data_IF_487291087207
#
_entry.id   IF_487291087207
#
_cell.length_a   1.000
_cell.length_b   1.000
_cell.length_c   1.000
_cell.angle_alpha   90.00
_cell.angle_beta   90.00
_cell.angle_gamma   90.00
#
_symmetry.space_group_name_H-M   'P 1'
#
loop_
_entity.id
_entity.type
_entity.pdbx_description
1 polymer ?
#
# COMPACT_ATOMS: atom_id res chain seq x y z
N UNK A 1 11.01 -11.67 -8.15
CA UNK A 1 10.54 -11.62 -6.59
C UNK A 1 10.41 -9.87 -6.79
N UNK A 2 9.28 -8.99 -6.79
CA UNK A 2 9.26 -7.70 -6.33
C UNK A 2 10.72 -7.50 -5.26
N UNK A 3 11.46 -6.31 -5.44
CA UNK A 3 11.75 -5.62 -4.50
C UNK A 3 11.21 -5.39 -3.86
N UNK A 4 10.68 -5.42 -2.70
CA UNK A 4 9.54 -4.66 -1.70
C UNK A 4 10.78 -3.12 -1.46
N UNK A 5 10.07 -2.05 -2.04
CA UNK A 5 10.69 -0.96 -1.75
C UNK A 5 9.51 -0.21 -1.36
N UNK A 6 10.38 0.78 -0.40
CA UNK A 6 9.13 1.80 0.32
C UNK A 6 8.91 2.48 -0.70
N UNK A 7 7.69 2.82 -1.00
CA UNK A 7 7.40 3.92 -1.90
C UNK A 7 7.60 5.60 -1.59
N UNK A 8 7.68 6.07 -2.59
CA UNK A 8 8.35 7.86 -1.94
C UNK A 8 7.62 8.37 -1.40
N UNK A 9 6.21 8.09 -1.72
CA UNK A 9 4.25 8.68 -0.92
C UNK A 9 4.59 8.38 0.79
N UNK A 10 4.90 6.67 0.79
CA UNK A 10 5.03 6.52 2.11
C UNK A 10 6.30 6.69 3.01
N UNK A 11 7.49 7.40 2.31
CA UNK A 11 8.46 7.52 2.96
C UNK A 11 8.68 9.29 3.14
N UNK A 12 8.23 10.13 2.82
CA UNK A 12 7.60 11.18 2.70
C UNK A 12 6.30 11.73 3.80
N UNK A 13 5.90 10.85 3.95
CA UNK A 13 4.23 10.96 4.82
C UNK A 13 5.00 10.72 6.00
N UNK A 14 6.05 10.01 6.51
CA UNK A 14 6.58 9.36 7.18
C UNK A 14 7.58 10.76 7.98
N UNK A 15 8.45 11.01 6.71
CA UNK A 15 9.25 11.70 7.55
C UNK A 15 8.18 13.32 8.20
N UNK A 16 7.51 13.12 6.79
CA UNK A 16 7.03 14.68 7.74
C UNK A 16 5.92 14.80 8.76
N UNK A 17 5.38 13.58 9.15
CA UNK A 17 4.77 13.11 10.48
C UNK A 17 5.94 13.15 11.43
N UNK A 18 7.08 12.59 11.21
CA UNK A 18 7.80 12.58 12.82
C UNK A 18 8.92 13.84 12.44
N UNK A 19 8.83 14.68 11.70
CA UNK A 19 9.61 15.77 11.47
C UNK A 19 8.09 16.97 12.47
N UNK A 20 7.12 16.80 11.97
CA UNK A 20 6.06 17.59 13.02
C UNK A 20 5.97 17.67 14.08
N UNK A 21 6.36 16.05 14.64
CA UNK A 21 5.86 15.81 16.41
C UNK A 21 7.41 16.26 16.70
N UNK A 22 8.17 16.32 16.18
CA UNK A 22 10.29 16.11 16.69
C UNK A 22 10.91 17.23 16.51
N UNK A 23 10.27 18.38 15.75
CA UNK A 23 11.37 19.11 15.32
C UNK A 23 12.68 18.41 14.57
N UNK A 24 12.62 17.88 14.31
CA UNK A 24 14.23 16.75 13.91
C UNK A 24 14.02 16.78 12.73
N UNK A 25 15.33 16.51 12.11
CA UNK A 25 15.67 16.11 10.83
C UNK A 25 15.25 14.87 10.68
N UNK A 26 14.80 14.22 9.60
CA UNK A 26 14.53 13.21 9.57
C UNK A 26 14.69 12.14 8.00
N UNK A 27 15.34 11.06 7.86
CA UNK A 27 15.73 10.68 5.93
C UNK A 27 15.06 9.01 6.49
N UNK A 28 14.59 9.27 5.02
CA UNK A 28 14.23 7.38 5.09
C UNK A 28 15.36 7.27 3.75
N UNK A 29 16.29 6.23 3.68
CA UNK A 29 16.98 5.89 2.90
C UNK A 29 16.27 4.07 2.49
N UNK A 30 16.45 4.27 0.67
CA UNK A 30 15.89 2.42 0.36
C UNK A 30 17.43 1.88 -0.07
N UNK A 31 17.48 1.38 -0.98
CA UNK A 31 18.29 0.50 -1.69
C UNK A 31 19.75 1.32 -1.53
N UNK A 32 20.82 0.24 -1.55
CA UNK A 32 22.19 1.04 -1.77
C UNK A 32 22.44 2.07 -0.76
N UNK A 33 21.56 2.88 0.30
CA UNK A 33 21.48 3.53 1.29
C UNK A 33 21.37 5.22 0.41
N UNK A 34 20.45 5.08 -0.70
CA UNK A 34 20.21 6.31 -0.92
C UNK A 34 18.91 6.53 -0.51
N UNK A 35 18.78 8.32 -0.55
CA UNK A 35 17.65 8.71 0.53
C UNK A 35 16.67 9.18 -0.16
N UNK A 36 15.69 8.54 0.06
CA UNK A 36 14.19 8.68 -1.15
C UNK A 36 13.16 9.32 -0.65
N UNK A 37 13.53 9.79 0.93
CA UNK A 37 12.72 10.69 2.06
C UNK A 37 13.41 11.76 2.79
N UNK A 38 13.48 13.29 2.51
CA UNK A 38 14.45 13.82 3.54
C UNK A 38 13.43 15.03 3.89
N UNK A 39 13.49 16.00 4.83
CA UNK A 39 12.81 16.78 5.54
C UNK A 39 13.76 18.17 4.74
N UNK A 40 15.16 17.57 4.57
CA UNK A 40 16.23 18.22 3.84
C UNK A 40 16.23 18.37 2.44
N UNK A 41 15.42 18.67 1.18
CA UNK A 41 14.89 18.26 -0.19
C UNK A 41 16.46 17.87 -0.76
N UNK A 42 17.24 18.92 -0.88
CA UNK A 42 18.30 18.95 -1.48
C UNK A 42 19.00 17.23 -1.24
N UNK A 43 18.57 16.67 -0.32
CA UNK A 43 19.12 15.20 0.51
C UNK A 43 18.99 14.33 -0.85
N UNK A 44 17.93 14.08 -1.27
CA UNK A 44 17.33 12.90 -1.86
C UNK A 44 17.90 12.58 -3.16
N UNK A 45 18.28 11.51 -3.31
CA UNK A 45 18.78 11.30 -4.33
C UNK A 45 20.58 10.95 -3.97
N UNK A 46 20.83 11.67 -2.92
CA UNK A 46 22.22 11.29 -2.52
C UNK A 46 22.32 10.06 -1.10
N UNK A 47 23.48 9.19 -1.21
CA UNK A 47 24.12 8.47 -0.46
C UNK A 47 24.20 8.48 0.75
N UNK A 48 23.62 8.14 1.96
CA UNK A 48 23.96 8.04 3.03
C UNK A 48 25.22 7.16 3.51
N UNK A 49 26.36 7.14 3.95
CA UNK A 49 27.33 5.95 4.14
C UNK A 49 27.06 5.05 5.52
N UNK A 50 26.61 5.80 6.58
CA UNK A 50 25.53 4.98 7.32
C UNK A 50 24.72 3.99 7.15
N UNK A 51 23.81 4.48 6.34
CA UNK A 51 22.83 3.82 5.37
C UNK A 51 23.17 2.52 4.71
N UNK A 52 24.17 3.05 4.03
CA UNK A 52 24.97 1.72 3.17
C UNK A 52 24.89 0.70 3.86
N UNK A 53 26.01 1.07 4.86
CA UNK A 53 26.15 -0.63 6.05
C UNK A 53 25.16 -1.25 6.60
N UNK A 54 24.11 -0.52 6.59
CA UNK A 54 23.22 -0.80 7.20
C UNK A 54 21.91 -2.14 6.19
N UNK A 55 21.65 -0.86 4.74
CA UNK A 55 21.64 -1.69 3.60
C UNK A 55 22.13 -2.91 3.36
N UNK A 56 23.58 -3.11 3.63
CA UNK A 56 24.58 -4.21 3.22
C UNK A 56 24.16 -5.27 4.46
N UNK A 57 23.60 -4.85 5.43
CA UNK A 57 23.73 -6.01 6.57
C UNK A 57 24.83 -6.07 7.60
N UNK A 58 25.25 -5.37 7.12
CA UNK A 58 26.80 -5.22 7.96
C UNK A 58 26.76 -5.13 9.61
N UNK A 59 25.72 -4.02 9.61
CA UNK A 59 24.68 -3.54 10.76
C UNK A 59 23.65 -3.36 10.60
N UNK A 60 22.89 -3.14 11.98
CA UNK A 60 21.43 -3.02 11.86
C UNK A 60 20.80 -1.75 12.37
N UNK A 61 21.76 -0.65 13.04
CA UNK A 61 21.30 0.54 13.50
C UNK A 61 22.84 0.82 14.00
N UNK A 62 22.85 2.19 13.79
CA UNK A 62 24.33 3.12 14.08
C UNK A 62 23.81 4.18 15.12
N UNK A 63 24.39 4.11 16.02
CA UNK A 63 23.91 5.64 17.01
C UNK A 63 25.35 6.08 17.06
N UNK A 64 25.70 7.42 17.07
CA UNK A 64 26.37 8.25 16.92
C UNK A 64 26.68 9.54 17.97
N UNK A 65 26.95 9.72 18.74
CA UNK A 65 26.68 10.54 19.88
C UNK A 65 27.80 11.91 19.14
N UNK A 66 27.15 13.31 20.16
CA UNK A 66 28.24 14.52 19.64
C UNK A 66 29.43 14.08 19.51
N UNK A 67 30.35 13.49 20.75
CA UNK A 67 31.26 13.98 20.55
C UNK A 67 32.24 12.85 19.80
N UNK A 68 31.31 11.87 19.05
CA UNK A 68 31.75 11.06 18.35
C UNK A 68 31.64 11.74 16.97
N UNK A 69 30.51 12.48 16.38
CA UNK A 69 30.34 13.39 15.48
C UNK A 69 31.63 14.50 15.43
N UNK A 70 32.23 14.98 16.59
CA UNK A 70 32.74 16.14 16.63
C UNK A 70 34.18 15.55 16.24
N UNK A 71 34.84 14.13 16.59
CA UNK A 71 35.88 13.91 15.66
C UNK A 71 35.82 13.00 14.17
N UNK A 72 34.59 13.53 13.38
CA UNK A 72 34.91 12.97 12.24
C UNK A 72 34.22 14.10 11.03
N UNK A 73 35.08 14.65 10.07
CA UNK A 73 34.20 15.39 9.38
C UNK A 73 33.10 15.09 7.94
N UNK A 74 32.07 15.92 9.08
CA UNK A 74 30.62 15.52 7.82
C UNK A 74 29.81 14.39 8.67
N UNK A 75 29.83 14.13 9.65
CA UNK A 75 29.07 13.37 10.32
C UNK A 75 27.79 13.67 11.36
N UNK A 76 26.77 13.90 11.32
CA UNK A 76 26.53 14.10 12.57
C UNK A 76 25.29 13.40 13.79
N UNK A 77 25.14 14.17 14.86
CA UNK A 77 25.12 12.77 15.36
C UNK A 77 23.49 12.52 15.61
N UNK A 78 23.64 11.33 15.87
CA UNK A 78 21.73 10.86 15.41
C UNK A 78 21.92 9.38 15.39
N UNK A 79 20.40 8.72 14.95
CA UNK A 79 20.49 7.53 15.36
C UNK A 79 19.75 7.01 13.86
N UNK A 80 20.63 6.43 13.43
CA UNK A 80 20.14 5.35 11.82
C UNK A 80 19.56 4.08 12.15
N UNK A 81 18.46 3.78 11.87
CA UNK A 81 17.54 2.03 12.33
C UNK A 81 17.48 1.73 11.27
N UNK A 82 17.36 0.20 10.70
CA UNK A 82 16.68 -0.66 9.93
C UNK A 82 15.10 -0.08 9.52
N UNK A 83 14.29 -0.44 8.82
CA UNK A 83 13.54 -1.25 9.09
C UNK A 83 13.53 -2.45 8.04
N UNK A 84 12.65 -2.82 8.57
CA UNK A 84 12.47 -4.84 8.46
C UNK A 84 10.56 -4.84 8.16
N UNK A 85 10.43 -5.46 6.95
CA UNK A 85 9.52 -6.27 6.59
C UNK A 85 9.48 -7.44 6.13
N UNK A 86 8.57 -8.84 7.14
CA UNK A 86 8.49 -10.01 7.20
C UNK A 86 10.46 -10.04 6.95
N UNK A 87 11.26 -9.75 8.32
CA UNK A 87 12.15 -10.56 7.99
C UNK A 87 13.29 -9.77 7.27
N UNK A 88 12.94 -8.71 5.83
CA UNK A 88 13.74 -8.48 5.17
C UNK A 88 14.05 -7.16 5.50
N UNK A 89 15.01 -6.59 4.75
CA UNK A 89 15.62 -5.37 5.20
C UNK A 89 15.11 -4.84 3.66
N UNK A 90 14.02 -3.38 3.94
CA UNK A 90 13.53 -2.54 2.78
C UNK A 90 13.89 -1.46 2.83
N UNK A 91 14.39 -0.84 4.01
CA UNK A 91 15.36 0.74 4.05
C UNK A 91 15.55 0.84 5.34
N UNK A 92 16.27 2.01 5.66
CA UNK A 92 16.20 2.40 7.13
C UNK A 92 15.94 3.66 6.85
N UNK A 93 15.82 4.17 8.30
CA UNK A 93 15.33 5.53 8.78
C UNK A 93 16.20 6.31 9.70
N UNK A 94 16.71 7.78 9.34
CA UNK A 94 17.69 8.28 10.21
C UNK A 94 17.03 9.75 10.94
N UNK A 95 17.20 9.63 12.14
CA UNK A 95 16.90 10.43 13.36
C UNK A 95 17.91 11.30 13.22
N UNK A 96 18.73 12.82 13.43
CA UNK A 96 19.84 13.01 13.64
C UNK A 96 19.06 14.40 15.03
N UNK A 97 19.94 13.81 16.01
CA UNK A 97 19.87 14.41 18.00
C UNK A 97 20.43 13.37 18.63
N UNK A 98 20.47 13.41 19.91
CA UNK A 98 21.18 12.45 20.99
C UNK A 98 20.39 11.59 20.32
N UNK A 99 21.04 10.17 20.69
CA UNK A 99 20.80 8.82 20.17
C UNK A 99 19.83 8.37 21.16
N UNK A 100 19.89 8.82 22.80
CA UNK A 100 18.79 8.30 23.66
C UNK A 100 17.66 8.65 23.55
N UNK A 101 17.50 9.93 22.69
CA UNK A 101 16.12 10.11 22.84
C UNK A 101 15.67 10.32 21.50
N UNK A 102 16.50 10.41 20.56
CA UNK A 102 15.65 10.05 18.98
C UNK A 102 15.69 8.06 18.41
N UNK A 103 16.69 7.33 19.19
CA UNK A 103 16.45 6.20 18.33
C UNK A 103 15.03 5.15 19.31
N UNK A 104 14.53 5.25 20.12
CA UNK A 104 12.52 5.27 20.16
C UNK A 104 11.97 6.12 18.84
N UNK A 105 12.09 6.77 19.19
CA UNK A 105 11.59 7.43 18.23
C UNK A 105 11.50 7.22 16.40
N UNK A 106 12.88 6.90 16.07
CA UNK A 106 13.42 6.17 14.97
C UNK A 106 12.77 4.59 14.90
N UNK A 107 12.92 3.89 16.08
CA UNK A 107 12.18 2.36 16.30
C UNK A 107 10.70 2.55 15.22
N UNK A 108 10.12 3.35 16.43
CA UNK A 108 8.49 3.62 16.57
C UNK A 108 8.30 3.97 14.45
N UNK A 109 9.42 4.93 14.06
CA UNK A 109 9.27 5.32 12.60
C UNK A 109 9.08 3.88 11.89
N UNK A 110 9.99 3.32 12.13
CA UNK A 110 10.75 2.30 11.06
C UNK A 110 9.03 0.98 11.51
N UNK A 111 8.04 1.22 11.95
CA UNK A 111 7.22 0.30 12.57
C UNK A 111 6.19 1.00 12.12
N UNK A 112 5.90 2.40 11.68
CA UNK A 112 5.09 3.23 11.05
C UNK A 112 5.34 2.92 9.87
N UNK A 113 6.21 2.90 8.92
CA UNK A 113 6.40 2.73 8.03
C UNK A 113 5.48 1.27 7.36
N UNK A 114 6.64 0.28 8.61
CA UNK A 114 5.72 -1.20 8.39
C UNK A 114 4.01 -1.45 8.25
N UNK A 115 3.70 -0.71 9.24
CA UNK A 115 2.22 -0.41 9.02
C UNK A 115 1.24 -0.32 8.36
N UNK A 116 2.43 0.76 7.52
CA UNK A 116 1.66 1.81 6.21
C UNK A 116 1.43 0.95 5.21
N UNK A 117 2.75 -0.13 4.78
CA UNK A 117 2.85 -1.31 3.74
C UNK A 117 2.13 -1.97 4.01
N UNK A 118 1.64 -2.76 5.19
CA UNK A 118 1.10 -3.77 5.37
C UNK A 118 -0.75 -3.47 5.11
N UNK A 119 -0.55 -2.26 5.54
CA UNK A 119 -2.23 -1.51 5.08
C UNK A 119 -2.24 -1.79 3.87
N UNK A 120 -1.43 -1.23 2.94
CA UNK A 120 -1.38 -0.86 1.43
C UNK A 120 -1.63 -2.46 1.07
N UNK A 121 -0.66 -3.00 1.43
CA UNK A 121 -1.11 -4.35 0.82
C UNK A 121 -2.69 -5.10 1.11
N UNK A 122 -3.11 -5.17 2.16
CA UNK A 122 -4.28 -5.56 2.52
C UNK A 122 -5.75 -4.60 1.96
N UNK A 123 -5.23 -3.66 1.70
CA UNK A 123 -6.45 -2.47 0.68
C UNK A 123 -5.98 -2.84 -0.86
N UNK A 124 -4.60 -3.42 -1.25
CA UNK A 124 -4.69 -4.03 -2.79
C UNK A 124 -5.25 -5.60 -3.02
N UNK A 125 -5.19 -6.22 -1.96
CA UNK A 125 -5.57 -7.53 -1.46
C UNK A 125 -7.01 -7.57 -1.69
N UNK A 126 -7.56 -6.62 -0.75
CA UNK A 126 -9.11 -6.64 -0.36
C UNK A 126 -9.86 -5.67 -1.83
N UNK A 127 -9.64 -5.39 -2.66
CA UNK A 127 -9.50 -4.31 -3.95
C UNK A 127 -9.68 -5.54 -4.63
N UNK A 128 -9.02 -6.16 -5.13
CA UNK A 128 -8.57 -7.61 -6.15
C UNK A 128 -9.95 -8.48 -5.67
N UNK A 129 -10.26 -8.96 -4.62
CA UNK A 129 -11.10 -9.42 -3.63
C UNK A 129 -12.98 -8.94 -4.39
N UNK A 130 -12.68 -7.64 -3.99
CA UNK A 130 -14.30 -6.81 -4.63
C UNK A 130 -14.40 -6.93 -6.33
N UNK A 131 -12.93 -7.17 -6.42
CA UNK A 131 -13.45 -6.56 -8.63
C UNK A 131 -13.79 -8.34 -8.63
N UNK A 132 -12.94 -9.38 -8.05
CA UNK A 132 -13.32 -10.41 -8.51
C UNK A 132 -15.05 -11.16 -8.18
N UNK A 133 -15.57 -10.39 -7.35
CA UNK A 133 -16.73 -10.61 -6.64
C UNK A 133 -17.53 -9.67 -7.54
N UNK A 134 -17.57 -8.66 -8.22
CA UNK A 134 -18.00 -8.08 -9.62
C UNK A 134 -17.64 -8.89 -10.53
N UNK A 135 -17.38 -9.05 -10.94
CA UNK A 135 -16.75 -9.88 -12.59
C UNK A 135 -17.89 -11.22 -12.23
N UNK A 136 -17.59 -11.72 -11.14
CA UNK A 136 -18.97 -12.92 -10.83
C UNK A 136 -19.73 -12.60 -10.85
N UNK A 137 -20.32 -11.52 -10.14
CA UNK A 137 -21.84 -11.11 -10.23
C UNK A 137 -22.15 -10.71 -12.21
N UNK A 138 -21.46 -10.44 -12.57
CA UNK A 138 -21.36 -9.55 -13.95
C UNK A 138 -21.65 -11.23 -15.22
N UNK A 139 -21.10 -11.90 -14.38
CA UNK A 139 -21.35 -13.61 -15.13
C UNK A 139 -22.16 -14.41 -14.90
N UNK A 140 -22.86 -14.49 -13.31
CA UNK A 140 -24.22 -14.71 -13.13
C UNK A 140 -25.21 -13.94 -13.70
N UNK A 141 -25.37 -12.83 -14.21
CA UNK A 141 -26.01 -11.67 -14.94
C UNK A 141 -26.40 -12.55 -16.05
N UNK A 142 -25.11 -12.46 -16.80
CA UNK A 142 -24.75 -12.84 -18.23
C UNK A 142 -25.77 -14.29 -17.87
N UNK A 143 -25.63 -15.19 -17.10
CA UNK A 143 -26.53 -16.75 -17.36
C UNK A 143 -27.97 -16.51 -17.34
N UNK A 144 -27.98 -15.70 -16.26
CA UNK A 144 -29.81 -15.12 -16.19
C UNK A 144 -30.30 -14.75 -17.04
N UNK A 145 -29.68 -14.20 -18.24
CA UNK A 145 -30.03 -13.28 -19.27
C UNK A 145 -30.41 -14.43 -20.57
N UNK A 146 -29.68 -15.79 -20.76
CA UNK A 146 -29.28 -16.66 -21.06
C UNK A 146 -30.80 -17.48 -20.82
N UNK A 147 -30.76 -17.94 -19.27
CA UNK A 147 -32.17 -18.34 -19.15
C UNK A 147 -33.60 -17.68 -19.39
N UNK A 148 -33.45 -16.06 -19.17
CA UNK A 148 -34.84 -15.43 -19.67
C UNK A 148 -35.08 -15.32 -21.13
N UNK A 149 -34.06 -15.69 -22.31
CA UNK A 149 -34.63 -15.83 -23.89
C UNK A 149 -34.49 -17.45 -23.64
N UNK A 150 -34.32 -18.55 -23.15
CA UNK A 150 -35.04 -19.80 -22.75
C UNK A 150 -36.32 -19.66 -22.58
N UNK A 151 -36.59 -18.64 -21.51
CA UNK A 151 -38.41 -18.89 -21.25
C UNK A 151 -38.84 -18.28 -21.96
N UNK A 152 -38.21 -16.76 -22.85
CA UNK A 152 -39.43 -16.11 -23.80
C UNK A 152 -39.33 -17.02 -25.12
N UNK A 153 -38.22 -17.84 -25.78
CA UNK A 153 -38.93 -19.20 -26.33
C UNK A 153 -39.97 -19.94 -26.11
N UNK A 154 -39.70 -20.57 -24.85
CA UNK A 154 -41.12 -21.22 -24.36
C UNK A 154 -42.52 -20.55 -24.39
N UNK A 155 -42.35 -19.54 -23.74
CA UNK A 155 -43.67 -18.57 -23.82
C UNK A 155 -43.90 -18.50 -24.94
N UNK A 156 -43.15 -18.43 -25.93
CA UNK A 156 -44.03 -17.44 -27.60
C UNK A 156 -44.33 -19.12 -27.83
N UNK A 157 -44.18 -20.51 -27.30
CA UNK A 157 -44.44 -22.03 -28.09
C UNK A 157 -45.67 -21.97 -27.53
N UNK A 158 -46.05 -21.86 -25.82
CA UNK A 158 -47.29 -22.12 -25.12
C UNK A 158 -48.39 -21.37 -26.06
N UNK A 159 -48.29 -19.83 -26.56
CA UNK A 159 -48.87 -18.82 -27.50
C UNK A 159 -50.33 -18.52 -25.83
N UNK A 160 -51.18 -17.82 -26.05
CA UNK A 160 -51.82 -17.75 -24.62
C UNK A 160 -51.27 -18.09 -23.67
N UNK A 161 -51.03 -19.12 -23.20
CA UNK A 161 -50.86 -20.29 -22.18
C UNK A 161 -49.88 -20.16 -21.44
N UNK A 162 -48.41 -19.25 -22.60
CA UNK A 162 -47.38 -19.13 -21.64
C UNK A 162 -47.20 -17.61 -21.30
N UNK A 163 -48.60 -16.88 -21.23
CA UNK A 163 -48.46 -15.35 -20.38
C UNK A 163 -48.15 -14.66 -19.12
N UNK A 164 -48.00 -16.12 -18.00
CA UNK A 164 -47.39 -15.85 -17.13
C UNK A 164 -45.85 -16.24 -17.27
N UNK A 165 -44.86 -16.97 -17.67
CA UNK A 165 -43.82 -17.20 -18.22
C UNK A 165 -43.32 -15.99 -18.30
N UNK A 166 -43.37 -15.19 -19.46
CA UNK A 166 -43.69 -13.98 -20.30
C UNK A 166 -43.39 -12.98 -19.49
N UNK A 167 -44.16 -12.64 -18.56
CA UNK A 167 -44.19 -11.42 -16.98
C UNK A 167 -42.70 -12.25 -16.10
N UNK A 168 -42.56 -13.23 -15.70
CA UNK A 168 -41.39 -13.49 -15.31
C UNK A 168 -39.98 -13.44 -15.91
N UNK A 169 -40.04 -13.44 -17.50
CA UNK A 169 -38.71 -13.36 -17.93
C UNK A 169 -38.83 -11.82 -18.17
N UNK A 170 -39.37 -10.83 -18.13
CA UNK A 170 -39.44 -9.33 -18.19
C UNK A 170 -38.75 -9.03 -16.93
N UNK A 171 -39.42 -9.63 -15.95
CA UNK A 171 -38.72 -8.84 -14.29
C UNK A 171 -37.26 -9.86 -14.28
N UNK A 172 -36.99 -10.95 -14.69
CA UNK A 172 -35.49 -11.30 -14.98
C UNK A 172 -34.81 -10.10 -15.76
N UNK A 173 -35.16 -9.86 -17.01
CA UNK A 173 -34.27 -8.75 -17.42
C UNK A 173 -34.00 -7.22 -16.92
N UNK A 174 -35.10 -6.69 -16.34
CA UNK A 174 -35.16 -5.89 -15.34
C UNK A 174 -34.23 -5.82 -14.18
N UNK A 175 -33.87 -7.16 -13.18
CA UNK A 175 -33.03 -7.65 -12.48
C UNK A 175 -31.84 -7.83 -13.09
N UNK A 176 -31.41 -8.37 -14.03
CA UNK A 176 -30.29 -8.24 -14.98
C UNK A 176 -29.38 -7.34 -14.98
N UNK A 177 -30.29 -6.07 -15.57
CA UNK A 177 -29.63 -4.16 -16.00
C UNK A 177 -29.39 -3.76 -14.25
N UNK A 178 -30.21 -4.30 -13.45
CA UNK A 178 -30.17 -3.16 -12.18
C UNK A 178 -28.83 -4.31 -11.47
N UNK A 179 -28.43 -5.71 -11.32
CA UNK A 179 -27.54 -6.16 -11.19
C UNK A 179 -25.82 -5.23 -11.96
N UNK A 180 -26.30 -5.99 -12.74
CA UNK A 180 -25.16 -4.62 -13.95
C UNK A 180 -24.47 -3.71 -13.56
N UNK A 181 -25.64 -2.74 -12.94
CA UNK A 181 -25.55 -1.53 -12.13
C UNK A 181 -24.76 -1.61 -10.98
N UNK A 182 -25.00 -2.64 -10.36
CA UNK A 182 -24.44 -2.40 -9.31
C UNK A 182 -22.89 -3.04 -9.37
N UNK A 183 -22.82 -4.22 -9.81
CA UNK A 183 -21.03 -4.67 -10.55
C UNK A 183 -20.39 -3.15 -10.41
N UNK A 184 -21.10 -2.96 -11.51
CA UNK A 184 -19.91 -1.41 -11.98
C UNK A 184 -19.48 -0.37 -11.37
N UNK A 185 -20.50 -0.42 -10.10
CA UNK A 185 -20.32 0.42 -8.71
C UNK A 185 -19.60 -0.15 -8.13
N UNK A 186 -19.80 -1.24 -7.61
CA UNK A 186 -18.15 -1.73 -6.78
C UNK A 186 -17.34 -2.01 -7.62
N UNK A 187 -17.08 -2.44 -8.50
CA UNK A 187 -15.50 -2.23 -9.73
C UNK A 187 -14.73 -0.86 -9.35
N UNK A 188 -15.85 0.33 -9.64
CA UNK A 188 -15.77 2.02 -9.43
C UNK A 188 -15.30 1.96 -8.03
N UNK A 189 -15.45 1.66 -6.91
CA UNK A 189 -15.40 2.10 -5.61
C UNK A 189 -13.91 1.93 -5.32
#
# INVERSE_FOLDING_TARGET
MKDEIIPVEIAEKVVALINRVTGKNVNIMGQGGVIIASVQKERVGTVHEGAKRIMTGEIDELAVSEEEASRFKGVKAGYNGVILRQGRRIGCIGISGNPEIVGPIQKMGAIIVQEELDKRSSDEERREELDQIAQDITNLADQIKVVAINGSIQAARLGERGAPVKVVVSQMAELTDRINRMAVRIAGS
#
